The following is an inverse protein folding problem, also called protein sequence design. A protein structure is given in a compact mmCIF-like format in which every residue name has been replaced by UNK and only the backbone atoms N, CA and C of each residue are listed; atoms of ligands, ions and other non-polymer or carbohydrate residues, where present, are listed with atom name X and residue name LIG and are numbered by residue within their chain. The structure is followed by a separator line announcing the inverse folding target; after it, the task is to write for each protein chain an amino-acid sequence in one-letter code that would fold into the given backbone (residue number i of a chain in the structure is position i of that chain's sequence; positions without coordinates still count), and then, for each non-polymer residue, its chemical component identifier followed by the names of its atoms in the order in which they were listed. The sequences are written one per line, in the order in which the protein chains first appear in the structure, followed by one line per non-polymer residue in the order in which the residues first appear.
data_IF_071708962233
#
_entry.id   IF_071708962233
#
_cell.length_a   1.000
_cell.length_b   1.000
_cell.length_c   1.000
_cell.angle_alpha   90.00
_cell.angle_beta   90.00
_cell.angle_gamma   90.00
#
_symmetry.space_group_name_H-M   'P 1'
#
loop_
_entity.id
_entity.type
_entity.pdbx_description
1 polymer ?
#
# COMPACT_ATOMS: atom_id res chain seq x y z
N UNK A 1 27.63 -12.20 -6.64
CA UNK A 1 28.49 -10.98 -5.64
C UNK A 1 28.92 -9.95 -6.82
N UNK A 2 28.61 -8.69 -6.82
CA UNK A 2 28.82 -7.63 -7.60
C UNK A 2 29.85 -7.48 -7.51
N UNK A 3 31.18 -7.14 -8.30
CA UNK A 3 32.49 -7.07 -8.47
C UNK A 3 32.96 -5.52 -7.51
N UNK A 4 33.82 -6.26 -6.64
CA UNK A 4 33.78 -5.40 -5.16
C UNK A 4 34.34 -3.87 -5.25
N UNK A 5 34.71 -3.68 -6.77
CA UNK A 5 34.89 -2.19 -7.24
C UNK A 5 34.27 -1.45 -7.56
N UNK A 6 32.68 -2.02 -8.05
CA UNK A 6 31.56 -1.27 -8.45
C UNK A 6 30.92 -0.53 -7.20
N UNK A 7 30.69 -1.18 -5.90
CA UNK A 7 29.82 -0.54 -4.66
C UNK A 7 31.01 -0.65 -3.20
N UNK A 8 32.11 0.02 -4.09
CA UNK A 8 32.94 0.44 -2.99
C UNK A 8 33.05 1.73 -2.36
N UNK A 9 33.27 2.46 -1.29
CA UNK A 9 33.41 3.39 -0.42
C UNK A 9 33.74 4.80 -1.65
N UNK A 10 35.05 4.06 -2.12
CA UNK A 10 35.95 4.99 -3.20
C UNK A 10 34.73 5.17 -4.78
N UNK A 11 34.05 4.31 -4.65
CA UNK A 11 33.16 4.71 -5.90
C UNK A 11 31.90 5.66 -5.50
N UNK A 12 31.36 5.64 -4.50
CA UNK A 12 30.40 6.39 -4.30
C UNK A 12 31.52 8.03 -3.64
N UNK A 13 32.21 7.84 -2.94
CA UNK A 13 32.53 9.13 -2.64
C UNK A 13 33.49 10.15 -3.71
N UNK A 14 33.42 9.20 -5.06
CA UNK A 14 33.97 10.25 -6.30
C UNK A 14 32.21 10.49 -6.75
N UNK A 15 31.58 10.38 -6.77
CA UNK A 15 30.26 10.88 -7.00
C UNK A 15 29.84 12.15 -6.61
N UNK A 16 28.80 12.99 -7.64
CA UNK A 16 28.10 14.33 -7.40
C UNK A 16 27.08 13.63 -6.65
N UNK A 17 26.15 14.58 -5.69
CA UNK A 17 24.74 14.08 -5.18
C UNK A 17 24.05 14.23 -6.27
N UNK A 18 24.39 14.79 -7.65
CA UNK A 18 23.31 14.65 -9.07
C UNK A 18 23.70 12.88 -9.63
N UNK A 19 24.98 12.67 -9.61
CA UNK A 19 25.16 11.13 -10.08
C UNK A 19 24.53 10.22 -8.59
N UNK A 20 24.81 10.40 -7.53
CA UNK A 20 23.70 9.63 -6.85
C UNK A 20 22.58 9.46 -6.85
N UNK A 21 21.61 10.27 -6.92
CA UNK A 21 20.51 10.92 -7.32
C UNK A 21 19.91 10.38 -8.59
N UNK A 22 20.66 10.37 -9.99
CA UNK A 22 20.52 9.56 -10.75
C UNK A 22 20.69 7.92 -10.85
N UNK A 23 21.55 7.66 -10.18
CA UNK A 23 21.49 6.11 -9.90
C UNK A 23 20.67 5.34 -9.04
N UNK A 24 20.22 6.14 -8.08
CA UNK A 24 18.61 5.64 -7.28
C UNK A 24 17.78 5.74 -8.15
N UNK A 25 17.43 6.33 -8.92
CA UNK A 25 16.42 6.61 -10.03
C UNK A 25 16.62 5.40 -10.70
N UNK A 26 17.30 5.32 -11.62
CA UNK A 26 17.92 3.93 -12.22
C UNK A 26 18.09 2.84 -11.41
N UNK A 27 18.14 2.44 -10.17
CA UNK A 27 17.85 1.54 -9.55
C UNK A 27 16.47 1.09 -9.30
N UNK A 28 15.63 2.56 -8.97
CA UNK A 28 14.10 2.03 -9.15
C UNK A 28 13.75 1.59 -10.08
N UNK A 29 13.84 2.16 -11.02
CA UNK A 29 13.25 2.07 -12.42
C UNK A 29 13.73 0.54 -12.90
N UNK A 30 14.93 -0.34 -12.38
CA UNK A 30 14.77 -1.33 -12.77
C UNK A 30 14.31 -2.66 -11.92
N UNK A 31 14.25 -1.86 -11.00
CA UNK A 31 13.72 -2.62 -9.56
C UNK A 31 12.07 -3.14 -9.71
N UNK A 32 11.87 -1.69 -10.37
CA UNK A 32 9.76 -2.13 -11.07
C UNK A 32 9.45 -2.32 -11.95
N UNK A 33 10.84 -2.38 -13.29
CA UNK A 33 11.04 -2.93 -14.64
C UNK A 33 10.73 -4.78 -14.18
N UNK A 34 12.06 -5.42 -13.50
CA UNK A 34 11.88 -6.53 -12.61
C UNK A 34 10.72 -7.08 -12.40
N UNK A 35 9.98 -6.53 -11.66
CA UNK A 35 8.69 -6.31 -10.62
C UNK A 35 7.49 -6.86 -12.06
N UNK A 36 7.42 -5.94 -12.64
CA UNK A 36 6.72 -6.25 -13.72
C UNK A 36 7.00 -6.90 -15.39
N UNK A 37 8.08 -7.33 -15.22
CA UNK A 37 8.67 -8.62 -16.06
C UNK A 37 8.86 -9.88 -15.27
N UNK A 38 9.04 -9.72 -14.18
CA UNK A 38 8.62 -11.56 -13.45
C UNK A 38 7.32 -11.78 -12.57
N UNK A 39 6.05 -10.72 -12.87
CA UNK A 39 5.12 -10.86 -12.31
C UNK A 39 4.33 -11.64 -13.46
N UNK A 40 2.90 -11.87 -12.69
CA UNK A 40 1.45 -12.47 -13.47
C UNK A 40 0.74 -11.58 -12.26
N UNK A 41 0.31 -10.39 -12.85
CA UNK A 41 -0.63 -9.49 -12.32
C UNK A 41 -2.01 -9.73 -12.01
N UNK A 42 -2.62 -10.75 -13.14
CA UNK A 42 -3.93 -11.12 -12.89
C UNK A 42 -4.03 -11.73 -11.87
N UNK A 43 -2.98 -12.96 -11.58
CA UNK A 43 -2.59 -14.03 -10.78
C UNK A 43 -2.72 -13.39 -9.59
N UNK A 44 -1.97 -13.06 -9.32
CA UNK A 44 -1.58 -11.97 -8.01
C UNK A 44 -2.99 -10.98 -7.66
N UNK A 45 -3.70 -10.38 -8.64
CA UNK A 45 -4.95 -9.65 -8.55
C UNK A 45 -6.15 -10.92 -7.69
N UNK A 46 -6.05 -11.83 -8.30
CA UNK A 46 -6.99 -13.06 -7.96
C UNK A 46 -6.56 -13.31 -6.34
N UNK A 47 -5.42 -13.45 -5.95
CA UNK A 47 -5.02 -13.88 -4.60
C UNK A 47 -5.07 -12.93 -3.82
N UNK A 48 -4.75 -11.58 -4.58
CA UNK A 48 -5.39 -10.55 -3.21
C UNK A 48 -7.04 -10.10 -2.98
N UNK A 49 -8.38 -10.57 -4.14
CA UNK A 49 -9.46 -11.01 -3.75
C UNK A 49 -9.51 -12.19 -3.08
N UNK A 50 -9.04 -13.07 -2.73
CA UNK A 50 -8.46 -14.48 -2.24
C UNK A 50 -8.55 -14.23 -1.02
N UNK A 51 -7.84 -13.77 -0.35
CA UNK A 51 -6.50 -13.70 0.67
C UNK A 51 -6.80 -12.21 1.29
N UNK A 52 -7.12 -11.13 0.71
CA UNK A 52 -6.91 -9.70 1.17
C UNK A 52 -8.22 -9.10 1.62
N UNK A 53 -9.04 -10.17 2.73
CA UNK A 53 -9.84 -9.62 3.52
C UNK A 53 -10.40 -10.34 4.91
N UNK A 54 -10.49 -9.72 5.56
CA UNK A 54 -10.75 -10.38 7.42
C UNK A 54 -12.10 -10.61 7.13
N UNK A 55 -12.70 -11.73 7.89
CA UNK A 55 -13.97 -12.08 7.87
C UNK A 55 -15.16 -10.35 8.13
N UNK A 56 -14.62 -9.55 8.76
CA UNK A 56 -15.82 -8.31 8.88
C UNK A 56 -15.84 -7.38 7.50
N UNK A 57 -14.59 -7.95 6.60
CA UNK A 57 -14.99 -7.52 5.30
C UNK A 57 -13.66 -6.12 5.09
N UNK A 58 -13.17 -5.89 6.26
CA UNK A 58 -12.54 -4.89 6.35
C UNK A 58 -11.01 -5.53 5.02
N UNK A 59 -9.55 -5.24 4.66
CA UNK A 59 -8.31 -5.19 4.09
C UNK A 59 -7.62 -5.95 5.93
N UNK A 60 -7.01 -6.82 5.00
CA UNK A 60 -5.61 -7.29 5.53
C UNK A 60 -4.86 -6.42 4.87
N UNK A 61 -3.69 -6.30 6.00
CA UNK A 61 -2.55 -5.30 5.69
C UNK A 61 -1.97 -6.26 4.39
N UNK A 62 -1.24 -4.76 3.56
CA UNK A 62 -0.63 -5.17 2.48
C UNK A 62 0.65 -6.36 2.85
N UNK A 63 1.01 -6.76 1.63
CA UNK A 63 1.91 -7.77 1.14
C UNK A 63 2.78 -7.85 0.08
N UNK A 64 3.57 -7.93 -0.26
CA UNK A 64 4.54 -8.33 -1.51
C UNK A 64 4.97 -9.62 -1.89
N UNK A 65 5.01 -9.98 -3.50
CA UNK A 65 5.35 -10.98 -3.77
C UNK A 65 5.60 -10.58 -5.28
N UNK A 66 6.77 -11.30 -5.10
CA UNK A 66 7.80 -11.06 -6.77
C UNK A 66 8.11 -9.59 -6.93
N UNK A 67 8.32 -8.51 -5.97
CA UNK A 67 8.21 -6.97 -5.83
C UNK A 67 7.07 -6.19 -6.42
N UNK A 68 5.62 -6.86 -6.11
CA UNK A 68 4.37 -6.11 -6.26
C UNK A 68 4.13 -6.00 -5.17
N UNK A 69 3.44 -5.37 -4.35
CA UNK A 69 2.63 -5.01 -3.86
C UNK A 69 1.56 -4.76 -3.77
N UNK A 70 0.41 -6.03 -3.19
CA UNK A 70 -1.37 -6.31 -3.16
C UNK A 70 -1.69 -5.33 -2.15
N UNK A 71 -2.56 -4.84 -2.73
CA UNK A 71 -3.46 -3.27 -1.74
C UNK A 71 -5.06 -3.78 -1.61
N UNK A 72 -5.29 -4.67 -0.65
CA UNK A 72 -6.21 -4.90 -0.47
C UNK A 72 -7.43 -3.53 -0.47
N UNK A 73 -8.32 -3.17 -0.53
CA UNK A 73 -9.32 -1.97 -0.53
C UNK A 73 -10.59 -2.32 0.15
N UNK A 74 -11.37 -1.60 0.97
CA UNK A 74 -13.16 -2.40 0.96
C UNK A 74 -13.71 -1.09 1.12
N UNK A 75 -15.18 -1.31 0.71
CA UNK A 75 -16.36 -0.39 1.74
C UNK A 75 -17.12 -1.19 2.27
N UNK A 76 -17.46 -0.87 3.33
CA UNK A 76 -18.77 -2.25 4.18
C UNK A 76 -19.95 -0.89 4.58
N UNK A 77 -21.00 -1.06 3.51
CA UNK A 77 -22.20 -0.13 4.24
C UNK A 77 -22.63 -0.95 5.64
N UNK A 78 -22.71 0.44 6.64
CA UNK A 78 -23.43 -0.16 7.87
C UNK A 78 -24.91 0.44 8.22
N UNK A 79 -25.01 1.35 7.28
CA UNK A 79 -26.48 1.90 6.99
C UNK A 79 -26.59 2.95 5.92
N UNK A 80 -27.91 3.69 5.45
CA UNK A 80 -28.20 4.63 4.41
C UNK A 80 -26.99 6.05 4.15
N UNK A 81 -26.26 6.51 5.41
CA UNK A 81 -25.34 7.29 6.11
C UNK A 81 -24.09 7.11 6.29
N UNK A 82 -23.90 5.65 6.44
CA UNK A 82 -22.38 5.66 7.13
C UNK A 82 -21.81 4.00 6.69
N UNK A 83 -20.61 3.75 6.33
CA UNK A 83 -20.11 2.87 6.13
C UNK A 83 -18.69 2.89 6.98
N UNK A 84 -17.91 1.39 6.78
CA UNK A 84 -16.41 1.33 7.02
C UNK A 84 -15.55 0.92 6.34
N UNK A 85 -15.01 1.61 6.22
CA UNK A 85 -13.69 1.35 4.71
C UNK A 85 -12.36 1.08 4.90
N UNK A 86 -11.25 0.73 4.25
CA UNK A 86 -10.20 0.92 4.71
C UNK A 86 -9.40 0.63 3.36
N UNK A 87 -8.30 1.92 3.03
CA UNK A 87 -7.60 1.70 1.65
C UNK A 87 -5.90 2.07 2.02
N UNK A 88 -5.63 1.51 0.84
CA UNK A 88 -3.67 2.21 1.24
C UNK A 88 -3.27 3.31 0.68
N UNK A 89 -2.51 4.19 1.12
CA UNK A 89 -2.45 5.78 0.53
C UNK A 89 -0.75 5.92 0.54
N UNK A 90 -0.50 6.41 -0.47
CA UNK A 90 0.94 6.97 -0.68
C UNK A 90 1.06 8.52 -0.75
N UNK A 91 1.96 8.97 -0.01
CA UNK A 91 1.80 10.54 0.46
C UNK A 91 0.41 11.11 0.80
N UNK A 92 -0.01 11.72 -0.55
CA UNK A 92 -0.66 12.57 -0.60
C UNK A 92 -2.07 12.14 -1.37
N UNK A 93 -2.04 10.51 -1.95
CA UNK A 93 -2.64 10.39 -2.88
C UNK A 93 -3.40 8.60 -2.82
N UNK A 94 -4.30 7.93 -3.37
CA UNK A 94 -4.45 6.75 -2.67
C UNK A 94 -3.67 5.67 -3.45
N UNK A 95 -4.26 4.68 -3.39
CA UNK A 95 -2.90 3.34 -3.97
C UNK A 95 -3.68 3.37 -5.66
N UNK A 96 -5.07 3.64 -5.86
CA UNK A 96 -5.28 3.80 -7.64
C UNK A 96 -5.20 4.65 -8.13
N UNK A 97 -4.67 5.62 -7.42
CA UNK A 97 -4.08 6.83 -8.10
C UNK A 97 -2.24 7.01 -8.28
N UNK A 98 -2.33 6.12 -7.89
CA UNK A 98 -0.37 5.59 -8.04
C UNK A 98 -0.22 6.15 -9.63
N UNK A 99 1.42 6.69 -9.57
CA UNK A 99 1.57 6.84 -11.01
C UNK A 99 1.92 5.18 -11.76
N UNK A 100 2.17 4.35 -10.66
CA UNK A 100 2.85 2.96 -11.12
C UNK A 100 1.75 2.05 -10.87
N UNK A 101 0.49 2.05 -10.81
CA UNK A 101 -0.51 0.92 -10.50
C UNK A 101 -0.75 -0.19 -12.05
N UNK A 102 -0.31 -0.99 -11.92
CA UNK A 102 0.02 -1.89 -12.42
C UNK A 102 -1.63 -2.42 -12.67
N UNK A 103 -2.15 -2.50 -11.65
CA UNK A 103 -3.81 -2.97 -12.36
C UNK A 103 -4.23 -2.99 -10.77
N UNK A 104 -5.69 -2.40 -11.71
CA UNK A 104 -7.30 -2.08 -9.90
C UNK A 104 -8.44 -2.57 -10.22
N UNK A 105 -8.55 -3.12 -9.32
CA UNK A 105 -10.02 -4.09 -10.07
C UNK A 105 -10.56 -3.57 -8.72
N UNK A 106 -12.25 -3.53 -8.98
CA UNK A 106 -13.61 -3.26 -7.83
C UNK A 106 -14.47 -4.54 -8.46
N UNK A 107 -14.84 -5.03 -7.07
CA UNK A 107 -15.65 -6.23 -6.93
C UNK A 107 -17.10 -5.63 -6.23
N UNK A 108 -18.32 -5.81 -6.25
CA UNK A 108 -19.19 -5.79 -5.78
C UNK A 108 -19.66 -7.20 -5.05
N UNK A 109 -19.73 -7.34 -3.30
CA UNK A 109 -20.58 -8.20 -3.17
C UNK A 109 -21.98 -7.94 -2.56
N UNK A 110 -22.50 -8.73 -3.91
CA UNK A 110 -24.17 -8.82 -3.59
C UNK A 110 -24.46 -9.50 -1.77
N UNK A 111 -25.77 -8.59 -1.87
CA UNK A 111 -26.39 -8.62 -0.52
C UNK A 111 -27.25 -7.25 0.16
N UNK A 112 -28.27 -7.79 1.25
CA UNK A 112 -28.65 -6.51 1.62
C UNK A 112 -28.03 -4.84 1.97
N UNK A 113 -26.91 -5.09 2.04
CA UNK A 113 -26.22 -3.86 1.77
C UNK A 113 -24.55 -3.53 0.61
N UNK A 114 -24.41 -2.63 0.80
CA UNK A 114 -23.83 -2.69 -0.70
C UNK A 114 -22.01 -2.82 0.14
N UNK A 115 -21.54 -3.49 -0.31
CA UNK A 115 -20.31 -3.98 -0.11
C UNK A 115 -19.23 -3.75 -1.37
N UNK A 116 -17.98 -3.43 -1.34
CA UNK A 116 -17.28 -2.79 -2.27
C UNK A 116 -15.78 -3.60 -1.95
N UNK A 117 -15.06 -4.63 -2.73
CA UNK A 117 -13.64 -4.97 -2.39
C UNK A 117 -13.12 -4.41 -3.71
N UNK A 118 -11.58 -3.36 -3.31
CA UNK A 118 -10.73 -3.45 -4.61
C UNK A 118 -9.22 -3.86 -4.12
N UNK A 119 -9.04 -4.22 -5.44
CA UNK A 119 -7.12 -4.61 -4.75
C UNK A 119 -6.51 -3.71 -5.91
N UNK A 120 -5.40 -2.75 -5.61
CA UNK A 120 -4.31 -2.23 -6.45
C UNK A 120 -2.78 -3.15 -6.10
N UNK A 121 -2.32 -3.08 -7.79
CA UNK A 121 -0.89 -3.88 -7.53
C UNK A 121 -0.14 -2.90 -8.12
N UNK A 122 1.33 -2.22 -7.50
CA UNK A 122 2.09 -1.72 -7.27
C UNK A 122 3.41 -1.96 -7.62
N UNK A 123 4.49 -2.05 -8.47
CA UNK A 123 5.55 -2.27 -8.03
C UNK A 123 6.13 -1.71 -6.84
N UNK A 124 7.01 -2.46 -5.90
CA UNK A 124 8.14 -1.75 -5.38
C UNK A 124 9.23 -1.81 -5.43
N UNK A 125 9.64 -0.84 -4.66
CA UNK A 125 11.52 -0.20 -4.40
C UNK A 125 11.36 -0.13 -3.13
N UNK A 126 12.83 -0.36 -3.06
CA UNK A 126 13.53 0.10 -1.23
C UNK A 126 13.62 1.38 -1.13
N UNK A 127 12.61 1.05 0.39
CA UNK A 127 12.45 2.50 0.99
C UNK A 127 11.18 3.48 0.92
N UNK A 128 10.28 2.65 -0.58
CA UNK A 128 8.75 2.77 -0.63
C UNK A 128 8.18 3.06 0.85
N UNK A 129 7.20 4.21 1.04
CA UNK A 129 6.75 4.19 2.24
C UNK A 129 5.00 4.50 1.40
N UNK A 130 3.99 3.46 2.90
CA UNK A 130 3.04 4.22 2.64
C UNK A 130 1.82 3.99 4.09
N UNK A 131 0.43 4.08 3.74
CA UNK A 131 -0.30 3.98 4.85
C UNK A 131 -1.64 2.89 4.64
N UNK A 132 -1.57 1.76 5.22
CA UNK A 132 -3.17 1.53 5.28
C UNK A 132 -3.80 2.43 6.70
N UNK A 133 -4.94 2.95 5.76
CA UNK A 133 -5.78 3.85 6.36
C UNK A 133 -7.20 2.78 6.97
N UNK A 134 -7.78 3.04 7.85
CA UNK A 134 -8.73 1.98 8.15
C UNK A 134 -9.78 3.49 8.43
N UNK A 135 -10.89 3.90 8.17
CA UNK A 135 -11.80 4.60 8.73
C UNK A 135 -13.12 4.18 8.85
N UNK A 136 -14.23 4.96 9.34
CA UNK A 136 -15.21 4.94 9.76
C UNK A 136 -16.31 6.33 8.55
N UNK A 137 -17.11 5.95 7.49
CA UNK A 137 -17.71 7.10 7.37
C UNK A 137 -18.82 7.41 7.90
N UNK A 138 -19.35 8.54 8.18
CA UNK A 138 -20.68 9.05 8.70
C UNK A 138 -21.42 10.34 8.49
N UNK A 139 -22.61 10.04 7.71
CA UNK A 139 -22.64 11.75 6.99
C UNK A 139 -21.85 12.41 6.11
N UNK A 140 -21.63 11.58 5.58
CA UNK A 140 -20.39 12.13 4.33
C UNK A 140 -18.95 12.67 4.89
N UNK A 141 -18.50 11.97 6.35
CA UNK A 141 -17.07 12.60 7.04
C UNK A 141 -16.53 11.03 6.98
N UNK A 142 -15.33 10.83 6.95
CA UNK A 142 -14.35 10.21 6.84
C UNK A 142 -13.51 10.34 8.20
N UNK A 143 -14.15 9.53 9.23
CA UNK A 143 -12.85 9.69 10.83
C UNK A 143 -12.25 8.46 10.32
N UNK A 144 -11.08 8.38 10.50
CA UNK A 144 -9.79 7.57 10.92
C UNK A 144 -9.64 7.12 11.90
N UNK A 145 -9.83 5.61 11.81
CA UNK A 145 -9.94 4.57 12.92
C UNK A 145 -8.41 3.84 13.51
N UNK A 146 -7.69 3.76 11.99
CA UNK A 146 -6.46 3.50 12.89
C UNK A 146 -5.47 3.85 11.06
N UNK A 147 -4.32 3.49 11.09
CA UNK A 147 -3.10 3.98 10.02
C UNK A 147 -2.10 2.97 10.86
N UNK A 148 -1.79 2.49 9.95
CA UNK A 148 -0.63 1.59 10.08
C UNK A 148 0.27 1.91 9.16
N UNK A 149 1.38 3.15 9.12
CA UNK A 149 2.52 2.63 8.50
C UNK A 149 3.48 1.85 8.00
N UNK A 150 4.30 1.82 6.73
CA UNK A 150 4.78 0.54 6.58
C UNK A 150 5.59 1.37 5.36
N UNK A 151 7.18 0.25 5.49
CA UNK A 151 8.19 0.97 4.49
C UNK A 151 8.68 0.01 3.85
N UNK A 152 8.71 -0.27 3.02
CA UNK A 152 9.90 -1.54 1.99
C UNK A 152 11.56 -2.03 2.55
N UNK A 153 11.95 -2.62 3.65
CA UNK A 153 13.20 -2.70 3.41
C UNK A 153 13.75 -4.71 3.04
N UNK A 154 14.57 -4.05 2.44
CA UNK A 154 15.35 -5.96 2.31
C UNK A 154 14.37 -6.39 1.29
N UNK A 155 13.52 -5.72 0.39
CA UNK A 155 12.34 -6.11 -0.42
C UNK A 155 11.12 -6.88 0.58
N UNK A 156 11.11 -6.77 2.09
CA UNK A 156 10.24 -7.04 2.91
C UNK A 156 9.28 -5.94 3.57
N UNK A 157 7.94 -5.36 3.89
CA UNK A 157 7.66 -4.32 4.49
C UNK A 157 7.90 -5.15 6.03
N UNK A 158 8.18 -3.66 6.59
CA UNK A 158 8.25 -3.32 7.94
C UNK A 158 7.25 -2.26 8.54
N UNK A 159 6.79 -2.50 9.48
CA UNK A 159 5.78 -1.79 10.08
C UNK A 159 6.55 -0.55 11.07
N UNK A 160 6.48 0.68 10.65
CA UNK A 160 7.25 1.78 10.98
C UNK A 160 6.31 2.49 12.04
N UNK A 161 5.19 2.23 12.27
CA UNK A 161 4.79 2.78 12.67
C UNK A 161 2.76 2.64 13.61
N UNK A 162 2.29 2.64 14.44
CA UNK A 162 0.63 2.33 14.54
C UNK A 162 0.05 3.40 14.86
N UNK A 163 -1.05 4.31 14.31
CA UNK A 163 -1.73 5.49 14.74
C UNK A 163 -3.01 4.21 15.31
N UNK A 164 -3.78 5.19 16.12
CA UNK A 164 -4.91 5.38 16.36
C UNK A 164 -5.60 6.48 17.55
N UNK A 165 -6.65 6.79 16.80
CA UNK A 165 -7.27 8.23 17.65
C UNK A 165 -7.22 8.06 18.97
N UNK A 166 -6.51 8.98 19.80
CA UNK A 166 -6.51 8.97 21.38
C UNK A 166 -8.31 9.19 21.76
N UNK A 167 -9.05 8.10 22.37
CA UNK A 167 -10.22 8.19 22.86
C UNK A 167 -10.15 9.68 23.47
N UNK A 168 -11.10 10.43 23.04
CA UNK A 168 -11.50 11.50 24.23
C UNK A 168 -12.27 11.30 24.93
N UNK A 169 -11.85 10.71 26.22
CA UNK A 169 -12.69 10.81 27.78
C UNK A 169 -13.55 11.76 27.83
N UNK A 170 -14.86 12.10 27.33
CA UNK A 170 -15.87 12.58 27.19
C UNK A 170 -16.09 12.61 29.20
N UNK A 171 -15.46 13.84 30.31
CA UNK A 171 -16.59 13.83 31.26
C UNK A 171 -17.24 14.52 31.13
N UNK A 172 -18.44 13.86 30.98
CA UNK A 172 -19.43 14.60 32.16
C UNK A 172 -19.76 15.22 32.83
N UNK A 173 -20.11 16.60 32.37
CA UNK A 173 -20.26 17.76 33.58
C UNK A 173 -22.29 17.72 33.66
#
# INVERSE_FOLDING_TARGET
MPEAEFLSEDFFSAKSNADLSAMMQLIIAEQQKRAIEGSEPDALLEQGFKDGFKPNGLPHDPWIVDGVLICPGAVNERGSTSHDCGFVAFDDHWCWEHPDVLLDDVRYIDGPKHRQRSVSLIPVHEGLEFDLVISRASAGQHKMRSATAFRVVDGCLEVVRNRTPKKTSSHRH
#
